data_IF_746806781040
#
_entry.id   IF_746806781040
#
_cell.length_a   1.000
_cell.length_b   1.000
_cell.length_c   1.000
_cell.angle_alpha   90.00
_cell.angle_beta   90.00
_cell.angle_gamma   90.00
#
_symmetry.space_group_name_H-M   'P 1'
#
loop_
_entity.id
_entity.type
_entity.pdbx_description
1 polymer ?
#
# COMPACT_ATOMS: atom_id res chain seq x y z
N UNK A 1 27.95 -19.75 -31.97
CA UNK A 1 26.80 -18.94 -31.01
C UNK A 1 27.35 -17.43 -30.75
N UNK A 2 26.80 -16.56 -30.92
CA UNK A 2 26.81 -15.26 -30.71
C UNK A 2 27.82 -14.25 -29.60
N UNK A 3 28.72 -13.61 -30.15
CA UNK A 3 29.95 -13.31 -29.22
C UNK A 3 29.43 -12.39 -28.31
N UNK A 4 28.96 -12.62 -27.74
CA UNK A 4 28.37 -11.56 -26.14
C UNK A 4 29.41 -10.86 -25.99
N UNK A 5 28.77 -9.79 -26.88
CA UNK A 5 29.17 -7.98 -26.35
C UNK A 5 29.06 -7.78 -25.31
N UNK A 6 29.84 -8.41 -24.29
CA UNK A 6 30.30 -8.07 -23.16
C UNK A 6 29.75 -6.51 -23.06
N UNK A 7 29.04 -5.87 -22.23
CA UNK A 7 28.62 -4.44 -21.89
C UNK A 7 29.78 -3.87 -20.84
N UNK A 8 30.35 -3.57 -21.30
CA UNK A 8 31.34 -2.63 -20.22
C UNK A 8 31.48 -1.52 -20.11
N UNK A 9 30.18 -0.87 -19.90
CA UNK A 9 29.87 0.58 -19.56
C UNK A 9 30.24 0.82 -17.60
N UNK A 10 31.34 0.73 -17.54
CA UNK A 10 30.99 0.98 -15.79
C UNK A 10 30.28 2.09 -15.49
N UNK A 11 30.20 3.06 -16.01
CA UNK A 11 29.54 4.51 -15.12
C UNK A 11 28.91 4.63 -16.30
N UNK A 12 27.23 4.68 -16.32
CA UNK A 12 26.48 5.63 -16.44
C UNK A 12 26.27 7.13 -15.91
N UNK A 13 26.21 7.72 -16.82
CA UNK A 13 25.43 9.43 -16.85
C UNK A 13 24.95 9.54 -15.72
N UNK A 14 23.25 9.13 -15.67
CA UNK A 14 22.73 9.01 -14.96
C UNK A 14 21.91 7.61 -14.37
N UNK A 15 21.36 8.18 -13.35
CA UNK A 15 20.05 6.36 -12.87
C UNK A 15 19.44 5.83 -14.25
N UNK A 16 19.31 5.00 -14.39
CA UNK A 16 18.96 3.92 -15.25
C UNK A 16 19.28 4.05 -16.91
N UNK A 17 19.95 4.58 -17.14
CA UNK A 17 20.44 4.96 -18.47
C UNK A 17 20.02 4.39 -19.52
N UNK A 18 19.51 4.64 -20.62
CA UNK A 18 18.96 3.73 -21.70
C UNK A 18 18.37 2.36 -20.95
N UNK A 19 17.92 2.57 -20.30
CA UNK A 19 16.56 1.57 -19.64
C UNK A 19 17.48 0.72 -19.38
N UNK A 20 18.97 0.55 -18.82
CA UNK A 20 19.71 -0.48 -18.21
C UNK A 20 19.37 -0.09 -16.84
N UNK A 21 19.07 -0.88 -15.52
CA UNK A 21 19.21 -0.48 -14.39
C UNK A 21 20.58 -0.60 -13.74
N UNK A 22 20.96 0.67 -12.69
CA UNK A 22 21.85 1.25 -12.49
C UNK A 22 21.87 0.86 -11.20
N UNK A 23 22.97 0.93 -10.52
CA UNK A 23 23.44 0.96 -8.89
C UNK A 23 24.36 1.90 -8.48
N UNK A 24 24.20 2.29 -7.26
CA UNK A 24 25.40 3.46 -7.33
C UNK A 24 26.98 2.96 -6.62
N UNK A 25 27.61 2.80 -6.93
CA UNK A 25 28.93 2.37 -6.08
C UNK A 25 29.84 3.08 -6.03
N UNK A 26 30.49 3.50 -4.92
CA UNK A 26 30.90 5.02 -4.61
C UNK A 26 30.24 6.47 -5.36
N UNK A 27 30.51 6.94 -5.77
CA UNK A 27 30.25 8.27 -6.46
C UNK A 27 29.64 7.79 -7.81
N UNK A 28 29.48 6.63 -8.31
CA UNK A 28 29.00 6.49 -9.94
C UNK A 28 27.99 6.16 -9.92
N UNK A 29 27.14 6.12 -10.73
CA UNK A 29 25.97 4.82 -11.05
C UNK A 29 26.97 4.18 -11.83
N UNK A 30 26.67 2.76 -11.68
CA UNK A 30 26.74 1.15 -12.54
C UNK A 30 26.11 0.70 -13.05
N UNK A 31 26.09 0.59 -14.20
CA UNK A 31 25.06 -0.19 -15.09
C UNK A 31 25.02 -2.07 -13.99
N UNK A 32 23.95 -2.01 -13.80
CA UNK A 32 23.59 -3.47 -12.99
C UNK A 32 24.55 -4.79 -14.02
N UNK A 33 24.57 -4.85 -14.97
CA UNK A 33 24.75 -6.04 -15.98
C UNK A 33 27.03 -5.86 -15.45
N UNK A 34 27.07 -4.19 -16.14
CA UNK A 34 28.45 -4.18 -15.25
C UNK A 34 29.04 -4.96 -14.10
N UNK A 35 28.13 -4.19 -12.88
CA UNK A 35 28.63 -5.00 -11.37
C UNK A 35 28.38 -6.00 -11.73
N UNK A 36 28.14 -6.87 -12.29
CA UNK A 36 27.42 -8.43 -11.99
C UNK A 36 28.93 -9.05 -12.68
N UNK A 37 29.41 -8.37 -13.74
CA UNK A 37 30.28 -9.24 -14.39
C UNK A 37 32.15 -8.87 -13.75
N UNK A 38 31.90 -7.77 -12.79
CA UNK A 38 32.63 -7.21 -11.93
C UNK A 38 33.03 -8.07 -10.84
N UNK A 39 31.74 -8.75 -10.34
CA UNK A 39 31.43 -9.36 -9.35
C UNK A 39 31.82 -10.68 -9.34
N UNK A 40 31.67 -11.21 -10.99
CA UNK A 40 31.78 -12.69 -11.60
C UNK A 40 33.26 -12.68 -11.77
N UNK A 41 33.78 -11.77 -12.06
CA UNK A 41 35.46 -11.87 -12.07
C UNK A 41 36.15 -11.81 -10.62
N UNK A 42 35.91 -11.26 -9.70
CA UNK A 42 36.61 -11.44 -8.52
C UNK A 42 35.98 -12.53 -8.10
N UNK A 43 34.66 -13.60 -8.19
CA UNK A 43 34.51 -14.96 -7.33
C UNK A 43 35.49 -15.52 -8.49
N UNK A 44 35.86 -15.24 -9.46
CA UNK A 44 37.20 -16.28 -10.37
C UNK A 44 38.11 -16.16 -9.91
N UNK A 45 38.34 -15.26 -8.78
CA UNK A 45 39.59 -15.65 -8.24
C UNK A 45 40.72 -14.40 -8.78
N UNK A 46 40.26 -13.63 -9.74
CA UNK A 46 40.96 -12.49 -10.57
C UNK A 46 41.18 -11.29 -9.73
N UNK A 47 42.88 -11.50 -9.79
CA UNK A 47 43.35 -10.06 -8.56
C UNK A 47 42.05 -8.61 -9.12
N UNK A 48 41.56 -7.60 -7.83
CA UNK A 48 41.89 -6.42 -8.01
C UNK A 48 42.48 -5.74 -9.27
N UNK A 49 43.88 -5.60 -9.79
CA UNK A 49 44.59 -5.04 -10.51
C UNK A 49 43.92 -5.77 -12.26
N UNK A 50 43.80 -7.06 -11.65
CA UNK A 50 43.75 -7.93 -13.64
C UNK A 50 42.07 -7.19 -13.93
N UNK A 51 40.95 -7.29 -13.23
CA UNK A 51 39.97 -6.64 -13.27
C UNK A 51 40.24 -5.26 -13.77
N UNK A 52 40.90 -4.39 -13.15
CA UNK A 52 40.95 -3.13 -13.74
C UNK A 52 41.40 -2.86 -15.16
N UNK A 53 42.21 -3.94 -15.19
CA UNK A 53 43.52 -4.35 -16.92
C UNK A 53 42.09 -4.91 -17.89
N UNK A 54 41.39 -5.88 -17.45
CA UNK A 54 40.50 -6.27 -18.53
C UNK A 54 39.75 -4.79 -18.93
N UNK A 55 38.53 -4.33 -17.78
CA UNK A 55 37.62 -2.98 -18.14
C UNK A 55 38.64 -1.82 -18.60
N UNK A 56 39.64 -1.28 -18.41
CA UNK A 56 40.47 -0.48 -19.41
C UNK A 56 40.56 -0.83 -20.31
N UNK A 57 40.74 -2.31 -20.80
CA UNK A 57 40.73 -2.45 -22.26
C UNK A 57 39.54 -2.32 -23.28
N UNK A 58 38.05 -2.58 -22.16
CA UNK A 58 37.03 -2.57 -23.21
C UNK A 58 36.67 -0.77 -23.17
N UNK A 59 36.65 0.10 -22.16
CA UNK A 59 36.42 1.33 -21.78
C UNK A 59 37.25 2.18 -22.22
N UNK A 60 38.30 2.11 -22.38
CA UNK A 60 39.35 3.09 -22.58
C UNK A 60 40.29 3.49 -20.96
N UNK A 61 41.60 4.05 -21.82
CA UNK A 61 42.37 4.29 -20.49
C UNK A 61 41.75 5.51 -19.98
N UNK A 62 40.93 6.99 -20.33
CA UNK A 62 40.17 7.67 -19.68
C UNK A 62 39.29 7.60 -18.80
N UNK A 63 38.74 6.48 -18.74
CA UNK A 63 37.94 5.87 -17.29
C UNK A 63 39.17 5.21 -16.34
N UNK A 64 39.97 5.12 -16.48
CA UNK A 64 40.72 4.36 -15.51
C UNK A 64 40.57 4.45 -14.10
N UNK A 65 40.63 5.94 -13.71
CA UNK A 65 40.25 6.59 -12.58
C UNK A 65 38.78 5.87 -11.97
N UNK A 66 38.05 6.51 -12.45
CA UNK A 66 36.56 5.91 -12.37
C UNK A 66 36.69 3.86 -12.09
N UNK A 67 37.11 3.69 -13.61
CA UNK A 67 36.85 1.80 -12.78
C UNK A 67 37.64 1.55 -12.06
N UNK A 68 38.65 1.71 -11.51
CA UNK A 68 39.36 1.49 -9.86
C UNK A 68 38.80 2.30 -9.24
N UNK A 69 38.56 3.20 -8.78
CA UNK A 69 37.10 3.44 -7.82
C UNK A 69 36.28 2.57 -7.52
N UNK A 70 35.31 2.13 -8.72
CA UNK A 70 34.34 1.33 -8.75
C UNK A 70 34.67 -0.05 -8.24
N UNK A 71 35.49 -0.52 -8.92
CA UNK A 71 36.16 -2.18 -8.40
C UNK A 71 37.07 -2.50 -7.01
N UNK A 72 37.39 -0.99 -6.78
CA UNK A 72 37.79 -1.04 -4.71
C UNK A 72 36.59 -1.06 -4.10
N UNK A 73 35.50 -0.41 -4.59
CA UNK A 73 34.26 -0.31 -3.98
C UNK A 73 33.92 -1.06 -3.69
N UNK A 74 33.79 -2.19 -4.83
CA UNK A 74 32.98 -3.81 -5.05
C UNK A 74 33.45 -4.52 -4.60
N UNK A 75 35.48 -4.48 -4.29
CA UNK A 75 36.11 -5.65 -3.30
C UNK A 75 35.55 -5.31 -2.30
N UNK A 76 35.59 -4.25 -1.62
CA UNK A 76 35.39 -3.96 -0.01
C UNK A 76 34.20 -4.25 0.50
N UNK A 77 32.84 -3.66 -0.12
CA UNK A 77 31.91 -4.68 -0.34
C UNK A 77 31.66 -5.77 -0.32
N UNK A 78 32.30 -6.89 -1.12
CA UNK A 78 32.20 -7.93 -1.10
C UNK A 78 33.10 -8.73 0.46
N UNK A 79 34.08 -7.75 0.83
CA UNK A 79 35.03 -8.30 1.80
C UNK A 79 33.65 -8.07 3.19
N UNK A 80 33.34 -7.05 3.40
CA UNK A 80 32.28 -6.65 4.74
C UNK A 80 31.28 -7.56 4.57
N UNK A 81 30.43 -8.45 3.10
CA UNK A 81 29.88 -9.47 2.90
C UNK A 81 29.85 -10.65 3.20
N UNK A 82 31.46 -11.01 2.80
CA UNK A 82 31.98 -12.19 2.91
C UNK A 82 33.03 -12.62 4.20
N UNK A 83 33.61 -11.57 4.80
CA UNK A 83 34.28 -11.24 5.85
C UNK A 83 33.55 -12.08 7.33
N UNK A 84 34.54 -12.45 8.18
CA UNK A 84 34.02 -13.27 8.94
C UNK A 84 33.93 -11.91 10.18
N UNK A 85 32.48 -11.71 10.76
CA UNK A 85 32.06 -10.68 11.62
C UNK A 85 32.49 -10.13 12.51
N UNK A 86 33.65 -9.28 12.42
CA UNK A 86 34.43 -8.45 13.38
C UNK A 86 33.83 -9.02 14.56
N UNK A 87 34.47 -9.68 15.59
CA UNK A 87 34.57 -9.78 17.00
C UNK A 87 34.55 -8.42 17.59
N UNK A 88 33.10 -7.81 17.87
CA UNK A 88 32.49 -6.85 18.50
C UNK A 88 32.70 -7.20 19.94
N UNK A 89 33.45 -6.86 20.73
CA UNK A 89 33.71 -7.07 22.13
C UNK A 89 32.71 -6.36 23.09
N UNK A 90 31.65 -6.19 22.25
CA UNK A 90 30.10 -5.47 22.87
C UNK A 90 29.13 -6.80 23.00
N UNK A 91 29.24 -7.36 24.49
CA UNK A 91 28.03 -8.28 24.69
C UNK A 91 26.71 -7.93 23.74
N UNK A 92 26.61 -9.13 22.46
CA UNK A 92 25.36 -9.28 22.29
C UNK A 92 24.40 -9.58 22.59
N UNK A 93 23.75 -8.49 23.06
CA UNK A 93 22.47 -8.41 23.24
C UNK A 93 21.86 -8.77 21.82
N UNK A 94 21.73 -10.09 21.92
CA UNK A 94 20.57 -10.54 20.52
C UNK A 94 20.01 -9.29 19.90
N UNK A 95 20.08 -8.90 19.78
CA UNK A 95 19.42 -7.66 19.03
C UNK A 95 17.86 -8.64 18.19
N UNK A 96 17.00 -9.30 18.76
CA UNK A 96 16.32 -9.43 17.99
C UNK A 96 15.76 -8.49 17.45
N UNK A 97 15.59 -8.89 15.65
CA UNK A 97 15.15 -7.71 15.49
C UNK A 97 13.92 -6.72 14.98
N UNK A 98 13.64 -5.64 16.04
CA UNK A 98 12.19 -5.18 16.59
C UNK A 98 11.02 -5.90 15.88
N UNK A 99 10.36 -6.89 16.54
CA UNK A 99 9.17 -7.74 15.55
C UNK A 99 8.34 -5.97 15.20
N UNK A 100 8.14 -5.01 15.08
CA UNK A 100 7.42 -3.66 15.02
C UNK A 100 7.48 -4.23 13.66
N UNK A 101 8.41 -4.23 12.91
CA UNK A 101 7.41 -4.06 11.16
C UNK A 101 6.80 -5.90 11.17
N UNK A 102 6.80 -6.49 12.01
CA UNK A 102 5.28 -7.30 11.70
C UNK A 102 4.39 -6.89 12.39
N UNK A 103 4.51 -6.12 13.79
CA UNK A 103 3.41 -5.85 14.35
C UNK A 103 2.50 -4.55 13.39
N UNK A 104 3.39 -3.53 12.79
CA UNK A 104 2.76 -2.45 11.80
C UNK A 104 1.94 -3.06 11.22
N UNK A 105 2.13 -4.06 10.21
CA UNK A 105 1.87 -4.62 8.99
C UNK A 105 0.82 -5.39 9.17
N UNK A 106 0.66 -5.83 10.77
CA UNK A 106 -0.69 -6.58 11.19
C UNK A 106 -1.81 -5.53 11.76
N UNK A 107 -1.05 -5.06 12.50
CA UNK A 107 -1.81 -3.28 12.56
C UNK A 107 -2.76 -2.53 11.50
N UNK A 108 -1.69 -2.72 10.76
CA UNK A 108 -2.36 -1.71 9.78
C UNK A 108 -3.59 -2.70 8.23
N UNK A 109 -3.00 -3.85 8.65
CA UNK A 109 -3.98 -4.77 7.96
C UNK A 109 -5.45 -5.31 8.60
N UNK A 110 -5.06 -4.94 10.26
CA UNK A 110 -6.45 -4.90 10.77
C UNK A 110 -7.20 -4.13 10.69
N UNK A 111 -6.55 -2.82 10.96
CA UNK A 111 -7.30 -1.13 10.24
C UNK A 111 -7.76 -1.48 9.28
N UNK A 112 -7.37 -1.76 8.25
CA UNK A 112 -7.96 -1.38 6.76
C UNK A 112 -9.53 -3.03 7.24
N UNK A 113 -9.08 -4.19 7.41
CA UNK A 113 -10.30 -4.81 7.86
C UNK A 113 -11.47 -3.98 8.48
N UNK A 114 -11.04 -3.47 9.42
CA UNK A 114 -12.07 -2.61 10.27
C UNK A 114 -12.89 -1.68 9.53
N UNK A 115 -11.93 -1.21 8.58
CA UNK A 115 -12.27 0.07 7.85
C UNK A 115 -12.98 -0.38 6.66
N UNK A 116 -13.08 -1.67 6.14
CA UNK A 116 -14.11 -2.51 5.27
C UNK A 116 -14.96 -2.78 5.79
N UNK A 117 -15.76 -3.33 7.29
CA UNK A 117 -16.64 -3.58 8.03
C UNK A 117 -17.06 -2.49 8.11
N UNK A 118 -16.42 -1.32 8.50
CA UNK A 118 -17.60 -0.49 8.99
C UNK A 118 -18.23 0.52 7.40
N UNK A 119 -16.97 0.37 6.67
CA UNK A 119 -17.85 0.89 5.42
C UNK A 119 -18.87 -0.24 4.65
N UNK A 120 -19.09 -1.10 4.53
CA UNK A 120 -19.61 -2.28 4.37
C UNK A 120 -21.51 -1.75 5.59
N UNK A 121 -20.91 -1.75 6.83
CA UNK A 121 -22.06 -1.37 7.74
C UNK A 121 -22.76 -0.14 7.59
N UNK A 122 -22.05 0.78 7.09
CA UNK A 122 -22.67 2.35 6.47
C UNK A 122 -23.12 2.19 4.81
N UNK A 123 -23.05 0.96 3.93
CA UNK A 123 -23.68 0.64 3.03
C UNK A 123 -25.18 0.06 3.45
N UNK A 124 -24.56 -1.15 4.09
CA UNK A 124 -26.13 -1.70 4.56
C UNK A 124 -27.28 -1.00 5.60
N UNK A 125 -27.06 0.27 6.32
CA UNK A 125 -27.79 1.30 7.13
C UNK A 125 -28.09 2.60 5.83
N UNK A 126 -27.62 2.56 4.97
CA UNK A 126 -28.16 3.32 3.97
C UNK A 126 -29.27 2.50 3.25
N UNK A 127 -29.34 1.35 2.47
CA UNK A 127 -30.06 0.54 2.07
C UNK A 127 -31.53 0.03 3.21
N UNK A 128 -31.41 0.51 4.53
CA UNK A 128 -32.48 0.57 5.63
C UNK A 128 -32.97 1.82 5.07
N UNK A 129 -32.17 2.82 5.72
CA UNK A 129 -32.54 4.19 5.25
C UNK A 129 -33.92 4.45 3.98
N UNK A 130 -33.19 3.88 3.22
CA UNK A 130 -34.02 4.02 1.72
C UNK A 130 -35.25 3.15 1.72
N UNK A 131 -35.42 2.42 2.30
CA UNK A 131 -36.36 0.90 2.75
C UNK A 131 -37.38 1.74 3.73
N UNK A 132 -37.10 2.23 4.72
CA UNK A 132 -37.84 3.78 5.84
C UNK A 132 -38.58 4.36 4.70
N UNK A 133 -37.74 5.22 4.44
CA UNK A 133 -38.19 6.46 3.60
C UNK A 133 -39.03 5.86 2.03
N UNK A 134 -38.93 5.13 1.50
CA UNK A 134 -39.81 4.16 0.49
C UNK A 134 -41.30 3.86 1.43
N UNK A 135 -41.35 3.47 2.36
CA UNK A 135 -42.24 2.91 3.44
C UNK A 135 -43.29 4.63 3.88
N UNK A 136 -42.63 5.19 4.52
CA UNK A 136 -43.26 7.10 4.71
C UNK A 136 -43.40 7.18 3.56
N UNK A 137 -43.52 6.88 2.14
CA UNK A 137 -44.20 7.79 0.83
C UNK A 137 -44.96 6.91 0.53
N UNK A 138 -44.83 5.62 0.26
CA UNK A 138 -46.05 4.28 0.17
C UNK A 138 -47.56 4.66 1.32
N UNK A 139 -47.15 5.04 2.68
CA UNK A 139 -47.99 5.50 3.46
C UNK A 139 -49.01 6.34 3.48
N UNK A 140 -47.99 7.53 3.37
CA UNK A 140 -48.43 9.49 2.34
C UNK A 140 -49.02 8.89 1.14
N UNK A 141 -48.91 8.22 0.01
CA UNK A 141 -49.63 7.93 -1.11
C UNK A 141 -50.95 7.20 0.12
N UNK A 142 -51.16 6.54 0.71
CA UNK A 142 -52.21 5.83 0.62
C UNK A 142 -53.10 7.07 1.74
N UNK A 143 -52.73 7.76 2.64
CA UNK A 143 -53.09 8.86 3.20
C UNK A 143 -53.61 9.59 2.17
N UNK A 144 -53.20 10.28 0.84
CA UNK A 144 -53.70 10.86 -0.06
C UNK A 144 -55.01 10.56 -0.33
N UNK A 145 -54.58 8.92 -0.87
CA UNK A 145 -55.75 8.33 -1.94
C UNK A 145 -57.07 8.03 -0.49
N UNK A 146 -56.89 7.99 0.82
CA UNK A 146 -58.11 8.18 1.19
C UNK A 146 -59.17 9.43 1.54
N UNK A 147 -58.76 10.40 0.88
CA UNK A 147 -59.24 11.68 0.98
C UNK A 147 -60.39 11.55 -0.18
N UNK A 148 -59.73 10.90 -1.57
CA UNK A 148 -60.90 10.66 -2.50
C UNK A 148 -61.77 9.60 -2.36
N UNK A 149 -61.48 8.75 -1.49
CA UNK A 149 -61.90 7.66 -1.12
C UNK A 149 -64.12 8.09 -0.65
N UNK A 150 -65.33 7.70 -1.06
CA UNK A 150 -65.93 7.88 -0.33
C UNK A 150 -66.23 6.76 0.75
N UNK A 151 -66.47 6.98 1.96
CA UNK A 151 -66.32 6.47 3.29
C UNK A 151 -67.60 7.14 4.38
N UNK A 152 -67.29 6.44 5.36
CA UNK A 152 -68.21 6.47 6.69
C UNK A 152 -67.49 7.74 7.19
N UNK A 153 -67.76 8.87 8.21
CA UNK A 153 -66.91 9.64 8.94
C UNK A 153 -66.03 8.97 9.66
N UNK A 154 -66.55 8.02 10.92
CA UNK A 154 -65.81 7.28 11.71
C UNK A 154 -65.05 6.27 11.35
N UNK A 155 -65.47 6.14 9.82
CA UNK A 155 -64.48 4.63 9.22
C UNK A 155 -62.99 5.42 9.06
N UNK A 156 -63.01 6.72 8.19
CA UNK A 156 -62.32 7.48 7.86
C UNK A 156 -61.14 7.92 9.26
N UNK A 157 -62.06 8.07 10.17
CA UNK A 157 -60.68 8.45 11.71
C UNK A 157 -60.14 7.67 11.59
N UNK A 158 -61.14 6.57 12.03
CA UNK A 158 -60.56 5.29 12.13
C UNK A 158 -59.03 4.68 11.65
N UNK A 159 -59.19 4.56 10.05
CA UNK A 159 -58.33 4.13 9.08
C UNK A 159 -57.18 5.51 8.88
N UNK A 160 -57.68 6.92 8.84
CA UNK A 160 -56.62 7.90 9.02
C UNK A 160 -55.64 7.73 10.65
N UNK A 161 -56.04 7.55 11.46
CA UNK A 161 -55.39 7.57 12.62
C UNK A 161 -54.66 6.06 12.60
N UNK A 162 -55.14 4.97 11.67
CA UNK A 162 -53.98 3.77 12.34
C UNK A 162 -52.77 3.82 11.04
N UNK A 163 -53.39 5.08 10.20
CA UNK A 163 -52.05 4.96 9.07
C UNK A 163 -51.14 6.07 9.60
N UNK A 164 -51.58 7.21 10.34
CA UNK A 164 -50.35 8.36 11.31
C UNK A 164 -49.71 7.61 11.92
N UNK A 165 -50.44 6.60 13.04
CA UNK A 165 -49.71 5.51 13.82
C UNK A 165 -48.60 4.87 13.04
N UNK A 166 -49.02 4.38 11.68
CA UNK A 166 -47.95 3.59 11.56
C UNK A 166 -46.78 4.30 10.37
N UNK A 167 -47.58 5.64 10.44
CA UNK A 167 -46.37 6.74 10.12
C UNK A 167 -45.74 7.22 11.52
N UNK A 168 -45.99 7.11 12.01
CA UNK A 168 -45.14 7.61 13.24
C UNK A 168 -44.14 6.48 13.74
N UNK A 169 -44.74 5.27 13.61
CA UNK A 169 -43.85 4.30 13.77
C UNK A 169 -42.54 4.13 12.72
N UNK A 170 -42.62 4.28 11.62
CA UNK A 170 -42.24 4.42 10.62
C UNK A 170 -40.98 5.61 10.87
N UNK A 171 -41.55 6.73 11.35
CA UNK A 171 -40.70 7.80 11.40
C UNK A 171 -39.34 7.38 12.73
N UNK A 172 -40.05 7.04 13.66
CA UNK A 172 -39.41 6.51 14.67
C UNK A 172 -37.94 5.68 14.55
N UNK A 173 -38.45 4.52 13.18
CA UNK A 173 -37.44 3.54 13.10
C UNK A 173 -36.02 4.49 11.67
N UNK A 174 -36.47 5.39 11.34
CA UNK A 174 -36.09 6.12 10.80
C UNK A 174 -34.95 7.18 11.45
N UNK A 175 -35.62 7.65 12.47
CA UNK A 175 -34.50 7.77 13.37
C UNK A 175 -33.64 7.15 14.10
N UNK A 176 -33.86 6.01 14.31
CA UNK A 176 -33.06 4.82 14.53
C UNK A 176 -31.78 4.39 13.70
N UNK A 177 -32.42 4.41 12.24
CA UNK A 177 -31.63 4.13 10.99
C UNK A 177 -30.59 5.71 11.30
N UNK A 178 -30.86 6.90 10.84
CA UNK A 178 -30.08 7.86 11.12
C UNK A 178 -28.98 7.84 12.06
N UNK A 179 -28.99 7.32 13.35
CA UNK A 179 -28.14 7.28 14.14
C UNK A 179 -26.90 5.88 13.99
N UNK A 180 -27.95 4.82 13.22
CA UNK A 180 -26.75 3.83 12.79
C UNK A 180 -25.78 4.60 11.92
N UNK A 181 -26.47 5.57 10.90
CA UNK A 181 -25.29 6.08 9.88
C UNK A 181 -24.12 6.87 10.41
N UNK A 182 -25.01 7.81 11.13
CA UNK A 182 -24.17 8.77 11.92
C UNK A 182 -22.67 7.87 12.84
N UNK A 183 -23.47 7.01 13.15
CA UNK A 183 -22.45 6.04 14.15
C UNK A 183 -21.34 5.39 13.22
N UNK A 184 -21.94 5.14 12.01
CA UNK A 184 -21.03 4.16 10.80
C UNK A 184 -19.84 5.38 10.54
N UNK A 185 -20.77 6.54 9.81
CA UNK A 185 -19.49 7.35 9.36
C UNK A 185 -18.98 7.65 10.16
N UNK A 186 -19.15 7.66 11.59
CA UNK A 186 -17.74 7.90 12.64
C UNK A 186 -17.17 6.96 12.60
N UNK A 187 -17.78 5.78 12.69
CA UNK A 187 -16.36 4.79 12.98
C UNK A 187 -15.21 4.64 11.39
N UNK A 188 -15.93 5.14 10.18
CA UNK A 188 -15.21 5.07 9.07
C UNK A 188 -14.53 6.10 9.34
N UNK A 189 -14.49 7.69 9.75
CA UNK A 189 -13.44 8.35 9.94
C UNK A 189 -11.95 8.02 10.89
N UNK A 190 -12.88 7.63 11.91
CA UNK A 190 -11.71 6.89 12.89
C UNK A 190 -10.78 5.61 12.17
N UNK A 191 -10.92 5.22 11.60
CA UNK A 191 -10.28 4.09 10.84
C UNK A 191 -9.82 4.64 9.40
N UNK A 192 -10.18 5.56 8.96
CA UNK A 192 -9.01 6.53 7.95
C UNK A 192 -8.18 7.04 8.36
N UNK A 193 -8.37 7.85 9.86
CA UNK A 193 -7.25 8.48 9.81
C UNK A 193 -6.10 7.34 10.96
N UNK A 194 -6.18 6.09 11.55
CA UNK A 194 -5.79 5.51 11.79
C UNK A 194 -4.71 4.85 10.79
N UNK A 195 -5.28 5.03 9.72
CA UNK A 195 -4.48 4.61 7.75
C UNK A 195 -3.68 5.60 7.13
N UNK A 196 -3.60 6.72 7.79
CA UNK A 196 -3.40 8.21 6.94
C UNK A 196 -2.04 8.05 7.72
#
# INVERSE_FOLDING_TARGET
>A
MSTDDDFWLVAAPCPNFDDVPTIRVATHEVPLPAYWSILGLLEDGKREEEVVQVLVRHTGTKARGIITEVVDSVVENQRLITGPPRPSGRLSVVFKKPRRISDYRATRMEARRELQAAEEKLETAKLKEKKVLNEVLILSQRMEDLKDKKMAPDERRKTTSAIEQQIEYVLQKHHDVEAEIAFAKRLTLIHKASLA
#
